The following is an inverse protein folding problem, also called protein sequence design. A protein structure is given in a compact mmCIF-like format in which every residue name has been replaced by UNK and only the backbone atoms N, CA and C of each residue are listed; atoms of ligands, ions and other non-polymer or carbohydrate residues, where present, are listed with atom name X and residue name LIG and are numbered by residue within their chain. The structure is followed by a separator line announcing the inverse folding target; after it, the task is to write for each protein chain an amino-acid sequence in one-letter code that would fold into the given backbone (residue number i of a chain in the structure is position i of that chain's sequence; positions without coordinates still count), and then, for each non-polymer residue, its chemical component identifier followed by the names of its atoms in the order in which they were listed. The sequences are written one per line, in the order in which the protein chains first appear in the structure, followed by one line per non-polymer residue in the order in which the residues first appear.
data_IF_459249194119
#
_entry.id   IF_459249194119
#
_cell.length_a   1.000
_cell.length_b   1.000
_cell.length_c   1.000
_cell.angle_alpha   90.00
_cell.angle_beta   90.00
_cell.angle_gamma   90.00
#
_symmetry.space_group_name_H-M   'P 1'
#
loop_
_entity.id
_entity.type
_entity.pdbx_description
1 polymer ?
#
# COMPACT_ATOMS: atom_id res chain seq x y z
N UNK A 1 60.36 -115.98 -28.15
CA UNK A 1 60.67 -114.27 -28.11
C UNK A 1 59.66 -113.45 -27.81
N UNK A 2 57.88 -113.68 -27.86
CA UNK A 2 57.10 -112.66 -27.59
C UNK A 2 56.54 -112.45 -26.21
N UNK A 3 57.14 -112.97 -25.33
CA UNK A 3 56.89 -113.22 -23.67
C UNK A 3 57.56 -112.25 -22.93
N UNK A 4 58.28 -111.57 -23.91
CA UNK A 4 59.55 -110.68 -23.40
C UNK A 4 59.15 -109.26 -23.74
N UNK A 5 58.15 -108.76 -24.65
CA UNK A 5 57.99 -107.64 -25.04
C UNK A 5 56.90 -107.27 -24.37
N UNK A 6 55.77 -108.34 -23.96
CA UNK A 6 54.67 -108.04 -23.43
C UNK A 6 54.86 -107.88 -22.24
N UNK A 7 56.13 -108.15 -21.15
CA UNK A 7 56.31 -107.74 -19.76
C UNK A 7 56.81 -106.13 -20.00
N UNK A 8 57.46 -105.95 -20.89
CA UNK A 8 58.08 -104.52 -20.91
C UNK A 8 56.64 -103.65 -21.58
N UNK A 9 55.72 -103.95 -21.50
CA UNK A 9 54.49 -103.48 -22.65
C UNK A 9 53.96 -102.89 -21.29
N UNK A 10 53.70 -104.37 -20.39
CA UNK A 10 52.78 -104.23 -19.16
C UNK A 10 53.40 -103.35 -17.90
N UNK A 11 54.82 -103.52 -18.02
CA UNK A 11 55.26 -102.31 -16.98
C UNK A 11 55.86 -101.23 -17.42
N UNK A 12 55.47 -100.55 -18.28
CA UNK A 12 55.42 -99.22 -18.99
C UNK A 12 53.96 -98.69 -18.91
N UNK A 13 52.95 -99.86 -18.93
CA UNK A 13 51.35 -98.99 -18.85
C UNK A 13 51.05 -99.01 -17.17
N UNK A 14 52.09 -100.01 -16.37
CA UNK A 14 51.50 -99.41 -14.80
C UNK A 14 52.40 -97.96 -14.74
N UNK A 15 53.59 -98.04 -15.21
CA UNK A 15 54.26 -96.39 -14.73
C UNK A 15 53.63 -95.21 -15.22
N UNK A 16 52.87 -95.71 -16.69
CA UNK A 16 51.90 -94.41 -16.86
C UNK A 16 50.99 -94.37 -16.21
N UNK A 17 50.10 -95.41 -15.79
CA UNK A 17 49.19 -95.34 -15.02
C UNK A 17 49.37 -94.76 -13.54
N UNK A 18 50.46 -94.93 -13.11
CA UNK A 18 50.80 -94.04 -11.04
C UNK A 18 51.61 -92.72 -11.66
N UNK A 19 52.18 -92.72 -13.04
CA UNK A 19 52.39 -91.02 -13.41
C UNK A 19 50.88 -90.28 -13.51
N UNK A 20 50.00 -90.85 -13.77
CA UNK A 20 48.38 -90.20 -14.21
C UNK A 20 48.08 -89.69 -12.72
N UNK A 21 47.87 -91.48 -11.89
CA UNK A 21 47.32 -91.46 -10.71
C UNK A 21 48.35 -89.81 -9.54
N UNK A 22 49.41 -89.53 -10.07
CA UNK A 22 50.44 -88.62 -9.10
C UNK A 22 50.42 -87.06 -9.80
N UNK A 23 50.02 -87.28 -11.02
CA UNK A 23 49.40 -85.87 -11.24
C UNK A 23 48.08 -85.41 -11.02
N UNK A 24 47.01 -86.44 -10.78
CA UNK A 24 45.70 -86.04 -10.56
C UNK A 24 46.03 -86.00 -9.31
N UNK A 25 46.91 -86.31 -8.43
CA UNK A 25 47.14 -85.95 -6.35
C UNK A 25 47.30 -84.85 -6.35
N UNK A 26 48.41 -84.34 -7.27
CA UNK A 26 49.33 -82.58 -7.43
C UNK A 26 47.44 -81.60 -7.94
N UNK A 27 47.29 -82.05 -9.14
CA UNK A 27 45.80 -81.17 -9.64
C UNK A 27 44.96 -81.27 -8.17
N UNK A 28 44.66 -82.31 -7.86
CA UNK A 28 44.21 -82.21 -6.58
C UNK A 28 44.30 -81.09 -4.86
N UNK A 29 45.17 -81.35 -5.18
CA UNK A 29 46.18 -80.55 -4.23
C UNK A 29 46.15 -79.12 -3.95
N UNK A 30 46.48 -78.68 -5.79
CA UNK A 30 46.31 -77.84 -6.18
C UNK A 30 44.79 -76.69 -5.94
N UNK A 31 44.13 -77.51 -6.54
CA UNK A 31 42.20 -77.29 -5.79
C UNK A 31 42.28 -76.67 -4.64
N UNK A 32 42.43 -77.95 -3.65
CA UNK A 32 42.52 -77.65 -2.06
C UNK A 32 43.08 -76.40 -1.92
N UNK A 33 44.10 -75.97 -2.25
CA UNK A 33 45.15 -74.96 -1.66
C UNK A 33 44.25 -73.72 -2.13
N UNK A 34 43.70 -73.54 -3.73
CA UNK A 34 42.74 -72.43 -3.93
C UNK A 34 41.81 -72.57 -3.44
N UNK A 35 40.78 -73.11 -2.86
CA UNK A 35 39.74 -73.66 -2.27
C UNK A 35 40.17 -72.88 -0.85
N UNK A 36 41.06 -72.94 0.45
CA UNK A 36 41.82 -72.92 1.35
C UNK A 36 41.91 -71.28 1.33
N UNK A 37 42.62 -71.11 0.10
CA UNK A 37 42.87 -69.63 0.01
C UNK A 37 41.80 -68.48 -0.49
N UNK A 38 40.62 -69.18 -1.25
CA UNK A 38 39.50 -68.24 -1.34
C UNK A 38 38.44 -68.03 0.02
N UNK A 39 38.51 -69.56 0.48
CA UNK A 39 37.47 -69.67 1.91
C UNK A 39 38.79 -68.23 2.55
N UNK A 40 40.03 -67.99 2.82
CA UNK A 40 40.14 -67.20 4.00
C UNK A 40 40.27 -65.88 3.50
N UNK A 41 40.06 -65.41 1.98
CA UNK A 41 39.52 -64.97 1.86
C UNK A 41 38.35 -64.15 1.58
N UNK A 42 37.47 -64.46 2.08
CA UNK A 42 35.64 -64.54 2.21
C UNK A 42 35.69 -64.30 3.32
N UNK A 43 36.45 -65.03 3.79
CA UNK A 43 36.19 -64.54 5.82
C UNK A 43 36.78 -63.55 6.61
N UNK A 44 38.05 -63.24 5.94
CA UNK A 44 38.51 -62.02 5.94
C UNK A 44 37.86 -60.86 5.08
N UNK A 45 36.58 -60.90 4.08
CA UNK A 45 36.37 -60.30 4.01
C UNK A 45 34.51 -60.23 4.63
N UNK A 46 34.27 -60.82 4.99
CA UNK A 46 33.17 -60.98 6.46
C UNK A 46 33.84 -60.34 7.24
N UNK A 47 35.10 -60.32 7.86
CA UNK A 47 35.74 -59.55 9.27
C UNK A 47 35.58 -58.19 9.12
N UNK A 48 35.83 -58.13 7.77
CA UNK A 48 35.95 -56.45 7.16
C UNK A 48 34.99 -55.55 7.58
N UNK A 49 33.46 -56.84 7.49
CA UNK A 49 31.80 -55.88 7.66
C UNK A 49 31.36 -56.23 9.00
N UNK A 50 32.13 -56.15 9.66
CA UNK A 50 32.03 -56.04 11.47
C UNK A 50 30.44 -55.39 11.67
N UNK A 51 29.89 -56.52 12.22
CA UNK A 51 28.48 -55.32 12.89
C UNK A 51 28.64 -54.35 13.55
N UNK A 52 29.60 -54.68 13.88
CA UNK A 52 30.32 -52.59 15.09
C UNK A 52 30.24 -51.62 13.81
N UNK A 53 31.56 -51.92 12.58
CA UNK A 53 31.09 -50.64 11.84
C UNK A 53 30.30 -50.24 11.12
N UNK A 54 29.20 -51.32 11.27
CA UNK A 54 27.92 -51.11 10.54
C UNK A 54 26.81 -50.21 11.77
N UNK A 55 27.15 -50.36 12.94
CA UNK A 55 26.44 -49.80 14.01
C UNK A 55 26.83 -48.16 13.96
N UNK A 56 28.41 -48.38 13.90
CA UNK A 56 29.21 -47.23 14.21
C UNK A 56 28.79 -45.83 13.14
N UNK A 57 28.59 -46.08 12.21
CA UNK A 57 27.76 -45.64 10.73
C UNK A 57 26.19 -45.32 11.45
N UNK A 58 25.51 -46.02 11.98
CA UNK A 58 23.87 -46.19 11.72
C UNK A 58 23.56 -44.57 12.91
N UNK A 59 24.82 -45.14 14.62
CA UNK A 59 24.58 -44.34 15.36
C UNK A 59 24.58 -42.71 15.02
N UNK A 60 25.05 -42.56 13.98
CA UNK A 60 25.30 -40.82 14.01
C UNK A 60 24.10 -40.85 13.51
N UNK A 61 23.97 -41.09 12.49
CA UNK A 61 22.57 -41.33 11.17
C UNK A 61 21.29 -40.99 12.14
N UNK A 62 21.27 -42.22 12.81
CA UNK A 62 20.12 -42.11 14.30
C UNK A 62 19.83 -40.52 14.88
N UNK A 63 21.26 -40.14 15.50
CA UNK A 63 21.17 -38.88 16.30
C UNK A 63 20.65 -37.77 14.92
N UNK A 64 21.53 -37.93 14.01
CA UNK A 64 21.01 -36.81 13.08
C UNK A 64 19.31 -36.82 12.59
N UNK A 65 18.69 -37.87 12.51
CA UNK A 65 17.65 -38.20 12.45
C UNK A 65 16.60 -37.63 13.37
N UNK A 66 17.00 -37.57 14.53
CA UNK A 66 16.28 -37.15 16.25
C UNK A 66 16.43 -35.79 15.62
N UNK A 67 17.44 -34.96 15.75
CA UNK A 67 17.73 -33.74 15.65
C UNK A 67 17.11 -33.01 14.23
N UNK A 68 16.65 -33.37 13.20
CA UNK A 68 15.96 -33.26 12.16
C UNK A 68 14.51 -33.19 12.60
N UNK A 69 13.93 -34.25 13.24
CA UNK A 69 12.64 -34.21 13.50
C UNK A 69 12.80 -33.16 14.72
N UNK A 70 13.39 -32.98 16.00
CA UNK A 70 12.96 -31.73 16.50
C UNK A 70 13.15 -30.43 16.37
N UNK A 71 14.00 -30.68 15.10
CA UNK A 71 13.92 -29.04 14.56
C UNK A 71 12.99 -28.51 14.02
N UNK A 72 12.26 -29.83 12.75
CA UNK A 72 11.24 -29.92 12.07
C UNK A 72 10.18 -29.77 12.90
N UNK A 73 9.49 -29.83 14.14
CA UNK A 73 8.65 -30.09 15.32
C UNK A 73 8.76 -28.66 15.46
N UNK A 74 9.77 -28.04 16.36
CA UNK A 74 9.75 -26.31 16.37
C UNK A 74 9.75 -25.50 15.51
N UNK A 75 9.89 -25.72 14.03
CA UNK A 75 9.16 -25.13 12.78
C UNK A 75 7.76 -25.02 12.67
N UNK A 76 7.32 -25.93 12.55
CA UNK A 76 5.87 -26.59 12.62
C UNK A 76 5.19 -25.17 13.96
N UNK A 77 6.17 -24.92 14.96
CA UNK A 77 5.36 -24.51 16.30
C UNK A 77 5.36 -23.13 15.99
N UNK A 78 6.88 -23.06 15.46
CA UNK A 78 6.82 -21.25 15.27
C UNK A 78 5.88 -20.93 13.59
N UNK A 79 5.52 -22.08 13.03
CA UNK A 79 4.64 -21.10 11.99
C UNK A 79 3.62 -21.04 12.28
N UNK A 80 2.68 -22.22 13.21
CA UNK A 80 1.51 -21.78 14.12
C UNK A 80 1.22 -20.28 14.64
N UNK A 81 2.70 -20.35 15.34
CA UNK A 81 2.59 -18.77 16.15
C UNK A 81 2.98 -17.63 15.39
N UNK A 82 3.78 -17.94 13.89
CA UNK A 82 3.62 -16.35 13.45
C UNK A 82 2.08 -16.61 12.34
N UNK A 83 1.53 -17.74 11.86
CA UNK A 83 0.18 -17.65 11.30
C UNK A 83 -1.21 -17.22 12.47
N UNK A 84 -0.97 -17.26 13.13
CA UNK A 84 -1.93 -16.82 14.46
C UNK A 84 -1.64 -15.20 14.37
N UNK A 85 -0.20 -14.66 14.99
CA UNK A 85 0.32 -12.95 14.62
C UNK A 85 -0.06 -12.47 13.25
N UNK A 86 -0.05 -13.04 12.43
CA UNK A 86 -0.30 -12.71 11.06
C UNK A 86 -1.95 -12.41 11.03
N UNK A 87 -2.73 -13.37 11.34
CA UNK A 87 -4.22 -13.22 11.97
C UNK A 87 -4.86 -12.05 12.33
N UNK A 88 -3.75 -12.02 13.85
CA UNK A 88 -3.80 -10.81 14.59
C UNK A 88 -3.59 -9.45 14.17
N UNK A 89 -2.64 -8.85 13.62
CA UNK A 89 -2.03 -8.30 12.64
C UNK A 89 -3.05 -7.77 11.18
N UNK A 90 -3.69 -8.44 10.89
CA UNK A 90 -4.94 -8.58 9.55
C UNK A 90 -5.87 -8.06 10.21
N UNK A 91 -6.64 -8.45 11.29
CA UNK A 91 -7.49 -7.83 12.16
C UNK A 91 -7.34 -6.24 12.46
N UNK A 92 -6.44 -5.96 13.31
CA UNK A 92 -5.76 -4.88 14.09
C UNK A 92 -5.76 -3.64 12.49
N UNK A 93 -5.11 -4.50 11.20
CA UNK A 93 -5.44 -3.16 10.43
C UNK A 93 -6.23 -2.73 9.51
N UNK A 94 -7.38 -4.02 9.43
CA UNK A 94 -8.62 -3.77 9.01
C UNK A 94 -9.69 -2.75 10.45
N UNK A 95 -9.16 -2.85 11.29
CA UNK A 95 -9.62 -2.18 12.67
C UNK A 95 -9.18 -0.59 12.50
N UNK A 96 -7.96 -0.61 11.95
CA UNK A 96 -7.33 0.80 12.11
C UNK A 96 -7.99 1.57 10.63
N UNK A 97 -7.92 1.06 9.42
CA UNK A 97 -8.98 1.59 8.58
C UNK A 97 -9.98 2.50 8.62
N UNK A 98 -11.10 1.19 9.21
CA UNK A 98 -12.04 1.72 9.36
C UNK A 98 -12.15 2.80 10.38
N UNK A 99 -11.23 2.81 11.41
CA UNK A 99 -10.99 4.62 12.42
C UNK A 99 -10.72 5.61 11.57
N UNK A 100 -9.77 5.27 10.14
CA UNK A 100 -9.26 6.55 9.64
C UNK A 100 -10.21 6.93 9.06
N UNK A 101 -11.41 5.92 8.14
CA UNK A 101 -12.28 6.22 7.30
C UNK A 101 -13.36 6.96 8.45
N UNK A 102 -13.53 6.63 9.26
CA UNK A 102 -14.42 7.38 10.54
C UNK A 102 -13.79 8.96 10.83
N UNK A 103 -12.36 9.31 10.93
CA UNK A 103 -11.76 10.12 11.39
C UNK A 103 -11.72 11.06 10.10
N UNK A 104 -11.47 10.38 8.95
CA UNK A 104 -11.62 11.54 7.63
C UNK A 104 -13.43 11.69 7.62
N UNK A 105 -14.22 11.01 7.38
CA UNK A 105 -15.89 11.45 7.28
C UNK A 105 -16.01 12.78 8.90
N UNK A 106 -15.65 12.47 9.69
CA UNK A 106 -15.75 13.25 11.06
C UNK A 106 -14.82 14.65 10.56
N UNK A 107 -13.53 14.56 9.68
CA UNK A 107 -12.63 15.69 9.29
C UNK A 107 -13.43 16.54 8.33
N UNK A 108 -14.46 16.03 7.32
CA UNK A 108 -14.75 16.79 6.44
C UNK A 108 -15.53 17.80 7.07
N UNK A 109 -15.38 19.12 7.03
CA UNK A 109 -15.46 20.77 7.19
C UNK A 109 -17.20 20.70 7.08
N UNK A 110 -17.86 20.40 8.01
CA UNK A 110 -19.24 20.68 8.42
C UNK A 110 -19.70 21.68 9.03
N UNK A 111 -19.03 23.06 7.89
CA UNK A 111 -19.73 23.87 8.25
C UNK A 111 -20.67 24.52 7.19
N UNK A 112 -22.06 23.36 7.24
CA UNK A 112 -23.21 23.71 6.75
C UNK A 112 -23.82 25.15 7.99
N UNK A 113 -23.71 26.22 7.64
CA UNK A 113 -24.16 27.02 7.69
C UNK A 113 -25.75 27.19 8.14
N UNK A 114 -26.68 26.89 9.24
CA UNK A 114 -27.87 26.85 8.89
C UNK A 114 -28.38 27.96 8.25
N UNK A 115 -29.23 28.07 6.76
CA UNK A 115 -29.44 29.40 6.36
C UNK A 115 -29.99 30.61 7.13
N UNK A 116 -30.89 30.13 8.44
CA UNK A 116 -31.32 31.25 9.76
C UNK A 116 -30.01 32.04 9.70
N UNK A 117 -28.96 31.27 10.21
CA UNK A 117 -28.01 31.90 11.06
C UNK A 117 -27.32 32.67 9.60
N UNK A 118 -26.91 32.26 8.29
CA UNK A 118 -26.40 32.93 7.63
C UNK A 118 -27.46 34.16 7.30
N UNK A 119 -28.50 34.05 6.89
CA UNK A 119 -29.51 35.24 6.91
C UNK A 119 -29.58 36.15 7.88
N UNK A 120 -29.43 35.83 9.21
CA UNK A 120 -29.08 36.73 10.38
C UNK A 120 -27.81 37.47 10.64
N UNK A 121 -26.77 36.90 9.69
CA UNK A 121 -25.46 37.54 9.74
C UNK A 121 -25.34 38.49 8.66
N UNK A 122 -26.44 38.47 7.56
CA UNK A 122 -26.24 39.05 5.97
C UNK A 122 -27.37 40.16 6.17
N UNK A 123 -28.71 40.12 6.76
CA UNK A 123 -29.74 40.75 6.62
C UNK A 123 -28.88 41.99 7.28
N UNK A 124 -28.37 42.34 8.24
CA UNK A 124 -28.22 43.69 8.97
C UNK A 124 -26.86 44.33 7.98
N UNK A 125 -26.01 43.86 7.13
CA UNK A 125 -25.03 44.18 6.19
C UNK A 125 -26.08 44.57 5.04
N UNK A 126 -27.38 44.05 4.41
CA UNK A 126 -27.95 44.03 3.51
C UNK A 126 -28.61 45.48 3.15
N UNK A 127 -29.02 45.97 4.95
CA UNK A 127 -29.77 46.92 5.60
C UNK A 127 -28.98 48.28 5.60
N UNK A 128 -27.91 48.19 5.83
CA UNK A 128 -26.97 48.93 5.38
C UNK A 128 -26.29 49.22 4.66
N UNK A 129 -26.47 48.29 3.68
CA UNK A 129 -26.04 48.92 2.24
C UNK A 129 -27.25 49.61 1.70
N UNK A 130 -28.86 49.45 2.05
CA UNK A 130 -30.06 50.17 1.12
C UNK A 130 -30.02 51.32 1.98
N UNK A 131 -29.68 51.72 3.32
CA UNK A 131 -29.07 52.91 3.86
C UNK A 131 -28.40 54.07 3.37
N UNK A 132 -27.33 53.08 3.23
CA UNK A 132 -26.40 54.10 2.06
C UNK A 132 -26.32 54.07 0.96
N UNK A 133 -27.09 53.62 0.42
CA UNK A 133 -27.97 53.60 -1.05
C UNK A 133 -29.20 54.88 -0.98
N UNK A 134 -29.76 54.58 0.15
CA UNK A 134 -30.96 55.86 -0.28
C UNK A 134 -30.16 57.13 0.19
N UNK A 135 -29.14 57.36 1.41
CA UNK A 135 -28.89 58.59 0.99
C UNK A 135 -27.68 59.12 0.02
N UNK A 136 -27.30 58.04 -0.62
CA UNK A 136 -26.37 58.29 -2.07
C UNK A 136 -27.26 59.39 -3.08
N UNK A 137 -28.83 58.73 -2.96
CA UNK A 137 -29.70 59.00 -4.03
C UNK A 137 -29.80 60.80 -3.39
N UNK A 138 -30.00 61.08 -2.16
CA UNK A 138 -30.34 62.35 -2.08
C UNK A 138 -29.40 63.51 -1.88
N UNK A 139 -27.72 62.50 -2.34
CA UNK A 139 -26.95 63.82 -2.72
C UNK A 139 -26.09 64.59 -1.49
N UNK A 140 -27.41 64.17 -0.33
CA UNK A 140 -27.01 64.92 1.12
C UNK A 140 -26.72 63.74 2.09
N UNK A 141 -25.46 64.32 2.78
CA UNK A 141 -24.60 63.59 4.23
C UNK A 141 -23.96 62.69 3.78
N UNK A 142 -22.92 62.92 3.21
CA UNK A 142 -21.86 62.16 2.50
C UNK A 142 -21.31 61.46 3.54
N UNK A 143 -21.06 61.80 4.43
CA UNK A 143 -20.10 61.63 6.04
C UNK A 143 -21.16 60.81 6.47
N UNK A 144 -22.18 60.87 6.66
CA UNK A 144 -23.21 59.60 6.91
C UNK A 144 -22.87 58.29 5.78
N UNK A 145 -23.11 58.50 4.71
CA UNK A 145 -22.74 57.40 3.77
C UNK A 145 -21.58 56.45 3.69
N UNK A 146 -20.08 57.36 4.40
CA UNK A 146 -18.99 56.99 4.81
C UNK A 146 -18.79 56.05 6.15
N UNK A 147 -19.61 56.59 7.10
CA UNK A 147 -19.64 56.02 8.09
C UNK A 147 -20.36 54.55 7.86
N UNK A 148 -21.70 54.18 7.55
CA UNK A 148 -22.38 53.23 7.12
C UNK A 148 -21.29 52.47 6.10
N UNK A 149 -20.98 52.60 5.33
CA UNK A 149 -19.87 51.91 4.12
C UNK A 149 -18.83 51.36 4.96
N UNK A 150 -18.30 52.29 6.46
CA UNK A 150 -17.36 51.48 7.59
C UNK A 150 -17.89 50.39 8.27
N UNK A 151 -19.37 50.46 8.48
CA UNK A 151 -19.74 49.70 9.49
C UNK A 151 -19.69 48.79 9.10
N UNK A 152 -20.62 48.57 7.71
CA UNK A 152 -20.70 47.52 6.56
C UNK A 152 -19.07 46.54 6.01
N UNK A 153 -18.09 47.33 6.29
CA UNK A 153 -16.77 46.39 6.37
C UNK A 153 -16.23 46.28 7.09
N UNK A 154 -16.42 46.90 8.51
CA UNK A 154 -16.11 46.04 9.62
C UNK A 154 -16.47 44.57 10.01
N UNK A 155 -18.31 44.84 9.59
CA UNK A 155 -18.91 43.88 10.09
C UNK A 155 -18.90 42.53 9.07
N UNK A 156 -18.20 42.72 7.65
CA UNK A 156 -17.87 42.09 6.69
C UNK A 156 -16.20 40.98 7.26
N UNK A 157 -15.38 42.17 8.03
CA UNK A 157 -14.36 41.33 8.22
C UNK A 157 -14.56 40.30 9.44
N UNK A 158 -15.64 40.74 10.67
CA UNK A 158 -16.08 40.08 11.58
C UNK A 158 -16.32 38.94 11.10
N UNK A 159 -17.33 38.74 10.04
CA UNK A 159 -17.99 37.20 9.71
C UNK A 159 -16.86 36.63 8.77
N UNK A 160 -15.96 36.83 8.59
CA UNK A 160 -14.90 36.30 7.47
C UNK A 160 -14.10 35.63 8.97
N UNK A 161 -14.06 35.89 10.42
CA UNK A 161 -13.42 34.65 11.18
C UNK A 161 -14.41 33.52 11.35
N UNK A 162 -15.66 33.86 11.08
CA UNK A 162 -16.67 32.08 10.96
C UNK A 162 -16.85 31.52 9.73
N UNK A 163 -15.65 32.41 8.55
CA UNK A 163 -15.83 31.88 7.39
C UNK A 163 -17.01 32.21 5.97
N UNK A 164 -17.09 33.05 6.36
CA UNK A 164 -18.25 34.21 4.85
C UNK A 164 -17.49 35.15 4.81
N UNK A 165 -17.26 35.38 3.53
CA UNK A 165 -16.09 36.05 2.76
C UNK A 165 -16.75 37.05 2.16
N UNK A 166 -16.84 38.17 1.38
CA UNK A 166 -17.29 39.16 0.43
C UNK A 166 -16.35 39.07 -0.86
N UNK A 167 -16.86 39.18 -2.00
CA UNK A 167 -16.39 38.76 -3.30
C UNK A 167 -16.61 40.26 -3.71
N UNK A 168 -15.13 40.79 -3.53
CA UNK A 168 -14.82 42.22 -4.37
C UNK A 168 -15.72 41.95 -6.08
N UNK A 169 -16.33 42.94 -6.17
CA UNK A 169 -16.97 43.60 -7.39
C UNK A 169 -17.01 44.84 -7.71
N UNK A 170 -16.70 45.67 -7.33
CA UNK A 170 -16.03 46.96 -7.56
C UNK A 170 -15.06 47.10 -8.75
N UNK A 171 -15.10 48.21 -9.96
CA UNK A 171 -14.42 47.94 -10.91
C UNK A 171 -14.09 46.85 -11.86
N UNK A 172 -15.13 45.22 -11.82
CA UNK A 172 -15.28 44.31 -12.55
C UNK A 172 -16.35 44.11 -13.52
N UNK A 173 -15.49 43.69 -14.87
CA UNK A 173 -17.16 43.07 -15.72
C UNK A 173 -17.56 42.05 -15.29
N UNK A 174 -19.17 42.35 -15.97
CA UNK A 174 -20.16 41.55 -14.67
C UNK A 174 -20.05 40.36 -15.50
N UNK A 175 -19.51 39.47 -14.39
CA UNK A 175 -19.93 38.07 -14.74
C UNK A 175 -21.00 37.09 -13.90
N UNK A 176 -21.79 36.84 -15.17
CA UNK A 176 -23.26 36.26 -14.49
C UNK A 176 -23.73 35.76 -13.25
N UNK A 177 -21.80 34.81 -13.16
CA UNK A 177 -22.15 33.64 -11.88
C UNK A 177 -22.51 34.14 -10.37
N UNK A 178 -21.85 35.29 -10.59
CA UNK A 178 -22.46 35.63 -8.66
C UNK A 178 -22.65 37.44 -9.02
N UNK A 179 -23.03 37.70 -10.27
CA UNK A 179 -23.23 39.16 -10.29
C UNK A 179 -25.01 39.50 -10.39
N UNK A 180 -25.37 40.38 -10.43
CA UNK A 180 -27.11 40.58 -11.14
C UNK A 180 -27.02 42.49 -11.21
N UNK A 181 -26.93 42.74 -12.78
CA UNK A 181 -27.13 43.93 -13.03
C UNK A 181 -28.07 44.62 -13.06
N UNK A 182 -28.50 45.90 -12.19
CA UNK A 182 -29.82 46.01 -11.85
C UNK A 182 -30.24 47.38 -12.68
N UNK A 183 -29.18 47.74 -13.58
CA UNK A 183 -28.78 49.12 -14.17
C UNK A 183 -27.82 50.21 -14.60
N UNK A 184 -28.10 50.43 -15.45
CA UNK A 184 -26.76 52.15 -15.65
C UNK A 184 -27.23 53.04 -14.35
N UNK A 185 -25.65 53.33 -13.96
CA UNK A 185 -24.98 54.20 -13.01
C UNK A 185 -25.77 55.59 -13.81
N UNK A 186 -26.92 56.40 -13.54
CA UNK A 186 -27.38 57.75 -14.41
C UNK A 186 -26.58 58.56 -13.91
N UNK A 187 -26.54 58.70 -12.54
CA UNK A 187 -25.92 59.98 -11.82
C UNK A 187 -24.85 59.91 -10.49
N UNK A 188 -24.18 58.64 -11.49
CA UNK A 188 -22.76 58.64 -10.77
C UNK A 188 -21.51 59.36 -11.53
N UNK A 189 -20.81 60.24 -11.18
CA UNK A 189 -19.90 60.98 -12.01
C UNK A 189 -18.86 59.91 -12.05
N UNK A 190 -18.90 58.77 -12.49
CA UNK A 190 -17.43 58.25 -13.13
C UNK A 190 -16.59 58.14 -13.96
N UNK A 191 -16.07 59.12 -13.43
CA UNK A 191 -15.07 59.82 -14.83
C UNK A 191 -13.90 59.07 -14.90
N UNK A 192 -14.01 57.91 -14.25
CA UNK A 192 -12.50 56.63 -14.31
C UNK A 192 -12.50 54.99 -14.57
N UNK A 193 -14.03 54.49 -14.56
CA UNK A 193 -14.26 53.70 -15.19
C UNK A 193 -14.55 52.67 -16.14
N UNK A 194 -14.68 51.69 -16.93
CA UNK A 194 -15.03 51.61 -18.56
C UNK A 194 -16.06 50.98 -18.54
N UNK A 195 -16.70 51.54 -19.21
CA UNK A 195 -18.38 51.04 -19.75
C UNK A 195 -18.78 49.47 -19.79
N UNK A 196 -20.14 48.87 -18.60
CA UNK A 196 -20.35 47.65 -18.64
C UNK A 196 -19.26 47.37 -17.16
N UNK A 197 -18.28 48.47 -16.98
CA UNK A 197 -17.76 47.80 -15.63
C UNK A 197 -18.80 48.28 -14.16
N UNK A 198 -18.68 47.56 -13.34
CA UNK A 198 -19.16 48.17 -11.83
C UNK A 198 -18.47 49.06 -11.41
N UNK A 199 -20.18 50.30 -11.19
CA UNK A 199 -19.85 51.68 -10.14
C UNK A 199 -20.31 51.76 -9.33
N UNK A 200 -21.08 51.06 -9.08
CA UNK A 200 -22.11 51.02 -7.52
C UNK A 200 -22.66 49.87 -7.20
N UNK A 201 -22.04 49.16 -6.01
CA UNK A 201 -22.43 47.97 -5.74
C UNK A 201 -24.14 47.88 -4.26
N UNK A 202 -25.11 47.72 -4.29
CA UNK A 202 -26.37 48.21 -4.01
C UNK A 202 -26.35 46.81 -2.48
N UNK A 203 -25.87 45.41 -3.45
CA UNK A 203 -25.71 44.40 -2.48
C UNK A 203 -24.49 43.90 -2.58
N UNK A 204 -23.57 43.33 -1.92
CA UNK A 204 -22.65 42.81 -1.74
C UNK A 204 -22.86 41.12 -2.40
N UNK A 205 -22.23 40.52 -3.21
CA UNK A 205 -22.11 38.91 -2.76
C UNK A 205 -21.01 38.47 -1.85
N UNK A 206 -21.85 37.73 -1.25
CA UNK A 206 -21.20 37.08 -0.09
C UNK A 206 -21.03 35.32 -0.71
N UNK A 207 -19.91 34.61 -0.35
CA UNK A 207 -19.46 32.83 -0.28
C UNK A 207 -18.78 32.25 0.85
N UNK A 208 -19.45 31.58 0.72
CA UNK A 208 -18.82 30.51 2.33
C UNK A 208 -16.92 30.41 1.68
N UNK A 209 -16.10 30.68 2.62
CA UNK A 209 -14.93 30.24 2.17
C UNK A 209 -14.31 29.03 2.00
N UNK A 210 -14.77 28.17 2.98
CA UNK A 210 -14.51 26.75 2.80
C UNK A 210 -15.08 25.58 1.78
N UNK A 211 -15.99 26.19 1.53
CA UNK A 211 -16.96 25.61 0.07
C UNK A 211 -17.02 26.46 -1.53
N UNK A 212 -16.56 27.51 -1.62
CA UNK A 212 -16.46 28.35 -2.27
C UNK A 212 -18.46 28.68 -2.88
N UNK A 213 -19.10 28.13 -2.21
CA UNK A 213 -20.50 28.68 -1.86
C UNK A 213 -20.80 29.82 -1.99
N UNK A 214 -21.88 29.89 -3.09
CA UNK A 214 -22.30 31.62 -3.42
C UNK A 214 -23.32 31.56 -2.18
N UNK A 215 -23.41 32.26 -1.31
CA UNK A 215 -24.67 32.56 -0.42
C UNK A 215 -25.29 33.26 -0.81
N UNK A 216 -24.76 34.86 -1.55
CA UNK A 216 -25.57 35.91 -1.74
C UNK A 216 -24.75 36.74 -3.33
N UNK A 217 -25.70 36.83 -4.35
CA UNK A 217 -25.17 37.45 -5.20
C UNK A 217 -25.34 39.12 -5.52
N UNK A 218 -24.21 39.73 -5.88
CA UNK A 218 -23.85 41.13 -5.79
C UNK A 218 -25.29 41.37 -6.40
N UNK A 219 -25.58 42.54 -6.01
CA UNK A 219 -26.41 43.34 -6.69
C UNK A 219 -26.22 44.76 -7.32
N UNK A 220 -25.54 45.40 -8.25
CA UNK A 220 -24.68 46.11 -8.70
C UNK A 220 -25.49 46.95 -10.55
N UNK A 221 -24.90 48.24 -10.47
CA UNK A 221 -25.18 49.07 -11.16
C UNK A 221 -23.67 49.33 -11.88
N UNK A 222 -24.05 49.27 -12.88
CA UNK A 222 -23.23 49.36 -14.80
C UNK A 222 -22.69 50.87 -14.86
N UNK A 223 -21.33 51.00 -15.45
CA UNK A 223 -21.23 52.42 -16.13
C UNK A 223 -22.09 51.95 -17.21
N UNK A 224 -22.57 53.64 -17.72
CA UNK A 224 -23.25 53.43 -19.13
C UNK A 224 -22.59 53.46 -20.18
N UNK A 225 -23.27 52.82 -21.18
CA UNK A 225 -22.13 53.15 -22.52
C UNK A 225 -22.56 54.66 -23.03
N UNK A 226 -21.78 55.65 -23.25
CA UNK A 226 -21.86 57.37 -23.70
C UNK A 226 -22.63 56.77 -24.53
N UNK A 227 -23.40 57.61 -24.72
CA UNK A 227 -24.61 57.92 -26.10
C UNK A 227 -23.58 58.49 -26.95
N UNK A 228 -23.14 58.12 -27.65
CA UNK A 228 -22.74 58.57 -29.32
C UNK A 228 -23.25 59.29 -30.47
#
# INVERSE_FOLDING_TARGET
MSLFTEKQQENNDVLLDIDEELAQDEAFKDKLEKLVAQQNDDQKADDTLSEMDIQNKLEPLEKENETLKTKLETFMREKEALTVKLEQLEEENEKLKQRIDELEEERKPIKTYDAKILESLIYPINTIDQIAAAYRNTGENELVVEQLEKVAELTIKQIESVGIEEIQVYGKEIDGTYMESFGSAQHVKVETLPPHTFAIVSRRAIKCKDSDEIIQHALVYTVPEEKR
#
